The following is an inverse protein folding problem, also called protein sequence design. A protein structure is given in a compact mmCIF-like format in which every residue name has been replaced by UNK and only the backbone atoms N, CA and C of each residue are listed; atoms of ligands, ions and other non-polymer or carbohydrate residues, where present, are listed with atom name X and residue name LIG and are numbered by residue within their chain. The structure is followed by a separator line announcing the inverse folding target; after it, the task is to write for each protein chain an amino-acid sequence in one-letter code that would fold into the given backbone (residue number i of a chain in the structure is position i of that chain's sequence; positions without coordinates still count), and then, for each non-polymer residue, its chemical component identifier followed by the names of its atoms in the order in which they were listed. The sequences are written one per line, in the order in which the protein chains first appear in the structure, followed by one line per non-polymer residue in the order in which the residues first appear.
data_IF_879090105571
#
_entry.id   IF_879090105571
#
_cell.length_a   1.000
_cell.length_b   1.000
_cell.length_c   1.000
_cell.angle_alpha   90.00
_cell.angle_beta   90.00
_cell.angle_gamma   90.00
#
_symmetry.space_group_name_H-M   'P 1'
#
loop_
_entity.id
_entity.type
_entity.pdbx_description
1 polymer ?
#
# COMPACT_ATOMS: atom_id res chain seq x y z
N UNK A 1 5.98 -1.67 12.44
CA UNK A 1 4.80 -1.47 12.04
C UNK A 1 4.18 -0.27 12.96
N UNK A 2 3.92 0.51 11.74
CA UNK A 2 3.34 2.06 12.18
C UNK A 2 1.67 1.83 12.46
N UNK A 3 1.46 1.89 14.07
CA UNK A 3 0.53 1.49 14.68
C UNK A 3 -0.59 2.87 14.74
N UNK A 4 -0.25 3.72 13.48
CA UNK A 4 -1.58 4.85 13.71
C UNK A 4 -2.20 5.47 12.30
N UNK A 5 -2.12 4.24 11.12
CA UNK A 5 -2.58 4.52 10.34
C UNK A 5 -4.01 4.90 9.97
N UNK A 6 -4.74 4.50 11.18
CA UNK A 6 -6.14 4.88 11.33
C UNK A 6 -6.23 6.31 11.65
N UNK A 7 -5.11 7.66 11.84
CA UNK A 7 -5.02 8.72 11.99
C UNK A 7 -4.72 9.78 10.96
N UNK A 8 -4.36 8.82 9.52
CA UNK A 8 -3.79 9.73 8.37
C UNK A 8 -4.94 10.05 7.86
N UNK A 9 -5.02 11.32 7.48
CA UNK A 9 -6.00 12.05 6.18
C UNK A 9 -5.98 10.86 4.73
N UNK A 10 -7.51 11.27 4.59
CA UNK A 10 -7.61 10.49 3.37
C UNK A 10 -6.59 10.69 2.26
N UNK A 11 -6.29 11.71 1.31
CA UNK A 11 -5.34 12.54 1.01
C UNK A 11 -3.50 11.58 1.14
N UNK A 12 -3.51 11.15 2.13
CA UNK A 12 -2.44 11.13 2.82
C UNK A 12 -2.20 9.22 2.18
N UNK A 13 -3.38 8.77 2.58
CA UNK A 13 -3.72 7.32 2.13
C UNK A 13 -3.80 7.00 0.90
N UNK A 14 -4.44 8.04 0.05
CA UNK A 14 -4.35 7.91 -1.27
C UNK A 14 -2.70 8.08 -1.73
N UNK A 15 -2.13 8.85 -1.90
CA UNK A 15 -0.44 9.14 -1.53
C UNK A 15 0.20 7.69 -1.40
N UNK A 16 0.28 7.26 0.10
CA UNK A 16 0.71 6.21 0.25
C UNK A 16 0.00 4.69 -0.94
N UNK A 17 -0.84 4.49 -0.93
CA UNK A 17 -1.56 3.84 -1.81
C UNK A 17 -0.38 3.84 -3.81
N UNK A 18 -0.73 5.26 -4.09
CA UNK A 18 0.36 5.49 -5.06
C UNK A 18 1.44 5.18 -4.71
N UNK A 19 2.05 5.10 -3.74
CA UNK A 19 3.69 4.71 -3.34
C UNK A 19 3.90 3.55 -3.62
N UNK A 20 3.01 2.67 -3.06
CA UNK A 20 2.89 1.42 -2.92
C UNK A 20 2.84 0.46 -3.81
N UNK A 21 2.08 1.58 -4.65
CA UNK A 21 1.89 0.56 -6.55
C UNK A 21 2.86 1.07 -7.57
N UNK A 22 3.96 1.98 -7.07
CA UNK A 22 5.09 2.33 -7.71
C UNK A 22 6.13 1.76 -7.31
N UNK A 23 6.18 1.08 -5.98
CA UNK A 23 7.37 -0.22 -5.08
C UNK A 23 6.70 -1.44 -6.32
N UNK A 24 5.14 -1.73 -5.91
CA UNK A 24 5.41 -3.39 -6.60
C UNK A 24 5.52 -3.28 -8.18
N UNK A 25 5.53 -2.10 -8.66
CA UNK A 25 5.89 -1.83 -10.23
C UNK A 25 7.09 -2.41 -10.70
N UNK A 26 7.97 -1.43 -9.57
CA UNK A 26 9.33 -1.59 -9.45
C UNK A 26 9.92 -3.16 -9.48
N UNK A 27 9.32 -3.79 -8.17
CA UNK A 27 9.88 -5.43 -7.93
C UNK A 27 8.80 -6.01 -9.58
N UNK A 28 7.96 -5.31 -10.26
CA UNK A 28 7.81 -6.42 -10.89
C UNK A 28 8.61 -5.83 -12.74
N UNK A 29 9.40 -5.56 -12.68
CA UNK A 29 9.93 -4.80 -13.14
C UNK A 29 11.41 -5.57 -13.17
N UNK A 30 11.86 -5.77 -11.98
CA UNK A 30 13.06 -6.12 -11.25
C UNK A 30 12.46 -8.02 -11.68
N UNK A 31 11.50 -8.31 -11.38
CA UNK A 31 11.28 -9.69 -11.73
C UNK A 31 11.53 -9.93 -13.63
N UNK A 32 10.81 -9.03 -14.03
CA UNK A 32 10.93 -9.52 -15.57
C UNK A 32 12.56 -9.42 -16.23
N UNK A 33 12.99 -8.33 -15.59
CA UNK A 33 14.43 -8.18 -16.10
C UNK A 33 15.47 -9.27 -15.20
N UNK A 34 14.67 -10.42 -14.48
CA UNK A 34 15.33 -11.25 -13.68
C UNK A 34 16.34 -10.63 -12.48
N UNK A 35 16.20 -9.57 -12.32
CA UNK A 35 17.17 -8.90 -11.25
C UNK A 35 16.81 -9.79 -9.67
N UNK A 36 17.87 -9.89 -9.17
CA UNK A 36 17.98 -10.32 -7.34
C UNK A 36 16.36 -9.43 -6.94
N UNK A 37 15.31 -10.58 -6.41
CA UNK A 37 14.33 -9.55 -5.75
C UNK A 37 14.15 -10.36 -4.16
N UNK A 38 13.57 -9.61 -3.44
CA UNK A 38 13.67 -10.29 -1.80
C UNK A 38 11.79 -11.00 -2.37
N UNK A 39 11.26 -11.84 -2.34
CA UNK A 39 10.11 -11.92 -2.32
C UNK A 39 9.40 -11.71 -1.22
N UNK A 40 9.91 -11.85 0.70
CA UNK A 40 8.98 -11.25 0.90
C UNK A 40 8.89 -9.75 1.39
N UNK A 41 9.19 -8.88 0.81
CA UNK A 41 8.91 -7.77 0.78
C UNK A 41 8.09 -7.39 -0.47
N UNK A 42 8.16 -8.21 -1.53
CA UNK A 42 6.72 -8.12 -2.17
C UNK A 42 5.13 -8.63 -1.37
N UNK A 43 5.41 -9.78 -0.80
CA UNK A 43 4.13 -9.92 0.18
C UNK A 43 3.91 -9.27 0.86
N UNK A 44 5.15 -8.24 1.89
CA UNK A 44 4.98 -7.18 3.02
C UNK A 44 4.23 -6.29 2.14
N UNK A 45 4.39 -5.41 0.98
CA UNK A 45 4.10 -4.31 0.48
C UNK A 45 2.73 -5.03 -0.05
N UNK A 46 2.33 -5.92 -0.27
CA UNK A 46 0.80 -6.53 -1.01
C UNK A 46 0.35 -6.17 0.60
N UNK A 47 0.69 -6.89 1.07
CA UNK A 47 -0.16 -6.83 2.58
C UNK A 47 -0.67 -5.14 2.94
N UNK A 48 0.46 -4.77 3.09
CA UNK A 48 0.15 -3.16 3.33
C UNK A 48 -0.47 -2.16 2.39
N UNK A 49 -0.46 -2.46 1.40
CA UNK A 49 -1.34 -2.17 0.16
C UNK A 49 -2.85 -2.48 0.63
N UNK A 50 -3.24 -3.53 0.68
CA UNK A 50 -4.80 -4.37 0.98
C UNK A 50 -4.99 -3.50 2.35
N UNK A 51 -4.04 -3.35 3.59
CA UNK A 51 -4.68 -2.73 5.08
C UNK A 51 -5.38 -1.30 4.62
N UNK A 52 -4.17 -0.47 3.45
CA UNK A 52 -4.76 0.88 3.49
C UNK A 52 -5.88 1.32 2.62
N UNK A 53 -5.81 0.69 1.96
CA UNK A 53 -7.37 0.25 1.01
C UNK A 53 -8.56 0.04 2.02
N UNK A 54 -8.23 -0.50 2.57
CA UNK A 54 -9.89 -1.35 4.15
C UNK A 54 -9.71 0.22 4.64
N UNK A 55 -8.51 0.44 5.31
CA UNK A 55 -8.46 1.64 5.86
C UNK A 55 -9.25 3.14 5.41
N UNK A 56 -9.25 2.92 4.17
CA UNK A 56 -9.34 4.46 3.32
C UNK A 56 -11.48 4.41 3.39
N UNK A 57 -11.29 3.03 2.57
CA UNK A 57 -12.95 2.26 2.38
C UNK A 57 -13.74 2.52 3.84
N UNK A 58 -13.02 2.33 5.31
CA UNK A 58 -13.80 2.57 6.11
C UNK A 58 -13.80 4.23 6.84
N UNK A 59 -13.30 4.80 6.71
CA UNK A 59 -13.15 6.18 6.77
C UNK A 59 -14.48 6.87 5.76
N UNK A 60 -14.25 6.36 4.30
CA UNK A 60 -14.97 6.70 3.52
C UNK A 60 -16.46 6.49 3.74
N UNK A 61 -16.97 5.30 4.16
CA UNK A 61 -18.25 4.67 4.69
C UNK A 61 -18.47 5.41 5.43
N UNK A 62 -17.98 5.78 6.69
CA UNK A 62 -18.05 6.17 7.94
C UNK A 62 -18.29 7.91 7.72
N UNK A 63 -17.63 8.77 6.57
CA UNK A 63 -17.89 9.95 6.23
C UNK A 63 -19.27 9.91 5.58
N UNK A 64 -19.99 8.93 4.82
CA UNK A 64 -21.52 9.04 4.15
C UNK A 64 -22.68 9.05 5.16
N UNK A 65 -22.72 8.24 6.19
CA UNK A 65 -23.65 8.25 7.63
C UNK A 65 -23.42 8.91 8.90
#
# INVERSE_FOLDING_TARGET
MNNNINKLDIEKLQQEIINIKKILLDYRVKQATKQPIKSHEIKKYKKELVRIITIEHQQIIKSNN
#
